data_IF_124743403441
#
_entry.id   IF_124743403441
#
_cell.length_a   1.000
_cell.length_b   1.000
_cell.length_c   1.000
_cell.angle_alpha   90.00
_cell.angle_beta   90.00
_cell.angle_gamma   90.00
#
_symmetry.space_group_name_H-M   'P 1'
#
loop_
_entity.id
_entity.type
_entity.pdbx_description
1 polymer ?
#
# COMPACT_ATOMS: atom_id res chain seq x y z
N UNK A 1 -2.56 -15.61 11.06
CA UNK A 1 -1.68 -16.36 10.50
C UNK A 1 -2.30 -17.66 9.42
N UNK A 2 -1.50 -17.48 8.30
CA UNK A 2 -1.93 -18.03 7.13
C UNK A 2 -0.34 -19.37 7.56
N UNK A 3 -0.43 -20.76 7.19
CA UNK A 3 0.45 -21.30 7.86
C UNK A 3 1.32 -21.21 6.16
N UNK A 4 2.33 -21.13 6.04
CA UNK A 4 3.14 -21.82 4.46
C UNK A 4 2.20 -22.61 3.58
N UNK A 5 1.63 -23.86 4.55
CA UNK A 5 1.08 -24.45 3.63
C UNK A 5 -0.71 -23.95 3.44
N UNK A 6 -0.84 -23.13 4.20
CA UNK A 6 -2.28 -22.82 3.37
C UNK A 6 -1.96 -21.57 2.55
N UNK A 7 -0.81 -20.74 2.39
CA UNK A 7 -0.52 -20.21 1.25
C UNK A 7 -0.19 -20.98 0.02
N UNK A 8 -0.12 -22.23 -0.18
CA UNK A 8 -0.15 -23.20 -1.60
C UNK A 8 -1.48 -23.33 -1.75
N UNK A 9 -2.28 -22.95 -1.02
CA UNK A 9 -3.59 -24.08 -1.40
C UNK A 9 -4.53 -22.37 -2.47
N UNK A 10 -4.95 -22.79 -3.19
CA UNK A 10 -5.85 -21.93 -4.08
C UNK A 10 -7.15 -21.38 -3.57
N UNK A 11 -7.25 -20.40 -3.04
CA UNK A 11 -8.08 -18.90 -2.11
C UNK A 11 -8.57 -18.20 -3.32
N UNK A 12 -9.54 -18.10 -2.72
CA UNK A 12 -10.75 -17.01 -3.70
C UNK A 12 -11.70 -16.33 -2.52
N UNK A 13 -11.95 -15.21 -2.54
CA UNK A 13 -12.60 -14.33 -1.97
C UNK A 13 -14.08 -13.55 -2.72
N UNK A 14 -14.88 -13.87 -2.22
CA UNK A 14 -16.25 -13.63 -3.04
C UNK A 14 -17.31 -12.16 -2.51
N UNK A 15 -17.99 -11.87 -3.02
CA UNK A 15 -18.94 -11.13 -2.80
C UNK A 15 -20.15 -11.18 -3.97
N UNK A 16 -21.17 -11.58 -3.74
CA UNK A 16 -22.37 -11.44 -4.09
C UNK A 16 -22.48 -12.79 -5.87
N UNK A 17 -21.46 -13.70 -5.07
CA UNK A 17 -21.33 -14.59 -6.10
C UNK A 17 -20.28 -14.39 -7.08
N UNK A 18 -19.52 -13.96 -6.96
CA UNK A 18 -18.71 -13.36 -8.06
C UNK A 18 -17.00 -12.81 -7.19
N UNK A 19 -16.04 -13.71 -8.02
CA UNK A 19 -14.66 -13.31 -7.22
C UNK A 19 -14.32 -12.41 -7.05
N UNK A 20 -13.92 -11.51 -5.85
CA UNK A 20 -13.20 -10.21 -5.68
C UNK A 20 -11.65 -10.42 -5.62
N UNK A 21 -11.34 -11.19 -5.25
CA UNK A 21 -9.98 -11.57 -4.79
C UNK A 21 -9.55 -12.90 -5.07
N UNK A 22 -7.99 -13.10 -5.73
CA UNK A 22 -7.68 -14.39 -5.96
C UNK A 22 -6.00 -14.46 -5.14
N UNK A 23 -5.89 -15.48 -4.19
CA UNK A 23 -4.05 -15.90 -4.35
C UNK A 23 -3.13 -15.97 -5.41
N UNK A 24 -2.31 -15.88 -5.53
CA UNK A 24 -1.03 -16.61 -6.91
C UNK A 24 -1.73 -17.86 -7.27
N UNK A 25 -2.04 -18.82 -6.07
CA UNK A 25 -2.37 -20.59 -6.58
C UNK A 25 -3.23 -20.20 -7.07
N UNK A 26 -4.33 -19.85 -7.09
CA UNK A 26 -5.40 -19.73 -7.43
C UNK A 26 -5.59 -18.90 -8.77
N UNK A 27 -4.43 -17.75 -9.20
CA UNK A 27 -4.50 -17.48 -9.91
C UNK A 27 -3.40 -18.45 -10.91
N UNK A 28 -2.69 -18.96 -10.55
CA UNK A 28 -2.00 -20.24 -11.35
C UNK A 28 -2.99 -21.29 -12.54
N UNK A 29 -4.42 -21.42 -11.47
CA UNK A 29 -5.14 -22.20 -11.25
C UNK A 29 -6.18 -21.48 -13.17
N UNK A 30 -5.35 -20.09 -13.26
CA UNK A 30 -6.14 -19.29 -14.55
C UNK A 30 -7.45 -19.16 -13.40
N UNK A 31 -7.88 -18.72 -12.43
CA UNK A 31 -8.86 -18.26 -11.91
C UNK A 31 -9.00 -16.69 -11.26
N UNK A 32 -10.00 -15.87 -12.15
CA UNK A 32 -9.55 -14.36 -11.79
C UNK A 32 -10.58 -13.87 -11.73
N UNK A 33 -10.12 -12.43 -10.98
CA UNK A 33 -11.24 -11.63 -9.73
C UNK A 33 -12.15 -11.27 -11.09
N UNK A 34 -13.46 -11.28 -10.71
CA UNK A 34 -14.89 -11.03 -12.06
C UNK A 34 -15.25 -12.33 -12.12
N UNK A 35 -14.78 -13.48 -12.06
CA UNK A 35 -15.68 -14.67 -12.55
C UNK A 35 -16.45 -14.99 -11.50
N UNK A 36 -17.50 -15.74 -12.33
CA UNK A 36 -18.84 -16.55 -11.51
C UNK A 36 -18.11 -17.46 -10.41
N UNK A 37 -18.63 -18.19 -8.95
CA UNK A 37 -18.23 -18.71 -8.17
C UNK A 37 -18.51 -20.00 -9.24
N UNK A 38 -19.13 -20.30 -9.73
CA UNK A 38 -19.22 -21.91 -10.42
C UNK A 38 -17.77 -22.27 -11.56
N UNK A 39 -17.73 -20.67 -12.51
CA UNK A 39 -16.57 -21.01 -13.54
C UNK A 39 -14.96 -20.99 -12.23
N UNK A 40 -15.13 -20.34 -11.52
CA UNK A 40 -14.09 -20.66 -10.94
C UNK A 40 -13.67 -22.00 -9.92
N UNK A 41 -14.85 -22.38 -9.97
CA UNK A 41 -14.71 -23.83 -8.91
C UNK A 41 -14.45 -24.98 -10.27
N UNK A 42 -14.82 -24.67 -11.46
CA UNK A 42 -15.01 -25.83 -12.84
C UNK A 42 -13.54 -25.64 -12.90
N UNK A 43 -12.94 -24.55 -12.94
CA UNK A 43 -11.55 -24.27 -13.19
C UNK A 43 -10.20 -24.58 -11.90
N UNK A 44 -10.76 -24.51 -10.40
CA UNK A 44 -10.05 -25.10 -9.44
C UNK A 44 -10.94 -25.75 -8.22
N UNK A 45 -11.47 -27.28 -8.38
CA UNK A 45 -12.44 -28.19 -7.62
C UNK A 45 -12.06 -27.72 -6.38
N UNK A 46 -10.60 -27.64 -6.24
CA UNK A 46 -10.20 -27.69 -4.81
C UNK A 46 -10.10 -26.20 -4.41
N UNK A 47 -10.64 -25.28 -4.91
CA UNK A 47 -10.63 -23.75 -4.66
C UNK A 47 -11.41 -23.18 -2.82
N UNK A 48 -10.37 -22.69 -1.85
CA UNK A 48 -10.86 -22.67 -0.78
C UNK A 48 -11.52 -21.19 -1.05
N UNK A 49 -12.78 -21.00 -0.64
CA UNK A 49 -13.61 -19.52 -0.90
C UNK A 49 -14.02 -18.80 0.81
N UNK A 50 -13.47 -17.54 0.84
CA UNK A 50 -13.70 -16.83 2.09
C UNK A 50 -14.60 -15.56 1.07
N UNK A 51 -15.50 -15.55 1.98
CA UNK A 51 -16.53 -13.83 1.91
C UNK A 51 -15.34 -12.79 2.00
N UNK A 52 -15.47 -12.08 0.99
CA UNK A 52 -15.21 -10.48 1.19
C UNK A 52 -16.22 -9.92 2.43
N UNK A 53 -15.06 -8.85 3.38
CA UNK A 53 -16.28 -8.59 4.39
C UNK A 53 -15.19 -7.05 4.36
N UNK A 54 -15.82 -6.08 4.32
CA UNK A 54 -15.14 -4.71 3.92
C UNK A 54 -14.99 -4.13 5.31
N UNK A 55 -15.83 -4.24 6.19
CA UNK A 55 -15.67 -3.80 7.86
C UNK A 55 -14.44 -4.73 8.70
N UNK A 56 -14.11 -5.66 7.92
CA UNK A 56 -12.93 -6.50 8.73
C UNK A 56 -12.17 -5.72 8.21
N UNK A 57 -11.85 -5.53 6.98
CA UNK A 57 -11.17 -5.08 6.63
C UNK A 57 -10.33 -3.59 6.72
N UNK A 58 -11.96 -3.33 6.94
CA UNK A 58 -11.30 -1.51 7.16
C UNK A 58 -10.77 -1.41 8.67
N UNK A 59 -11.23 -2.57 9.73
CA UNK A 59 -10.90 -2.64 11.11
C UNK A 59 -9.33 -3.17 10.85
N UNK A 60 -8.68 -3.99 10.03
CA UNK A 60 -7.32 -4.41 10.24
C UNK A 60 -6.62 -2.81 9.75
N UNK A 61 -6.78 -2.73 8.28
CA UNK A 61 -5.94 -1.19 8.02
C UNK A 61 -6.21 -0.11 9.73
N UNK A 62 -7.20 -0.03 10.11
CA UNK A 62 -7.18 1.30 11.42
C UNK A 62 -6.15 0.34 12.46
N UNK A 63 -6.46 -0.88 12.17
CA UNK A 63 -5.29 -1.68 13.58
C UNK A 63 -3.94 -1.40 12.67
N UNK A 64 -3.80 -1.41 11.46
CA UNK A 64 -2.21 -1.12 11.57
C UNK A 64 -1.75 0.31 11.51
N UNK A 65 -3.03 1.30 11.34
CA UNK A 65 -2.38 2.94 11.58
C UNK A 65 -2.53 3.22 12.92
N UNK A 66 -3.40 2.72 13.67
CA UNK A 66 -2.90 2.72 15.15
C UNK A 66 -1.21 2.31 15.85
N UNK A 67 -1.29 1.06 14.83
CA UNK A 67 0.49 0.35 15.51
C UNK A 67 1.52 1.72 14.99
N UNK A 68 0.84 2.02 13.82
CA UNK A 68 2.14 3.11 13.06
C UNK A 68 1.80 4.51 13.88
N UNK A 69 0.69 5.15 14.80
CA UNK A 69 0.78 6.29 15.49
C UNK A 69 2.51 6.32 16.76
N UNK A 70 2.49 5.19 17.03
CA UNK A 70 3.67 4.70 17.78
C UNK A 70 4.89 5.44 17.29
N UNK A 71 5.27 5.65 16.40
CA UNK A 71 6.57 5.98 15.43
C UNK A 71 6.19 7.35 14.62
N UNK A 72 5.28 7.66 14.29
CA UNK A 72 4.44 9.31 13.72
C UNK A 72 2.97 9.66 14.09
N UNK A 73 2.99 11.00 14.33
CA UNK A 73 1.53 11.64 14.13
C UNK A 73 1.09 11.50 13.48
N UNK A 74 1.71 11.44 11.95
CA UNK A 74 0.90 12.18 10.48
C UNK A 74 0.81 10.49 9.90
N UNK A 75 -0.04 10.17 10.09
CA UNK A 75 -0.76 8.37 9.29
C UNK A 75 -1.92 8.82 8.90
N UNK A 76 -2.28 8.51 7.45
CA UNK A 76 -3.24 8.54 6.27
C UNK A 76 -3.80 7.36 5.72
N UNK A 77 -5.28 6.89 6.15
CA UNK A 77 -5.98 5.66 5.72
C UNK A 77 -5.79 5.75 4.17
N UNK A 78 -5.55 4.97 3.22
CA UNK A 78 -5.74 5.24 1.66
C UNK A 78 -6.27 3.94 1.41
N UNK A 79 -8.24 3.70 1.42
CA UNK A 79 -8.73 2.71 1.11
C UNK A 79 -8.62 2.41 -0.18
N UNK A 80 -8.69 0.88 -0.33
CA UNK A 80 -9.09 -0.22 0.64
C UNK A 80 -7.60 -1.25 1.06
N UNK A 81 -7.00 -1.01 0.98
CA UNK A 81 -5.58 -1.67 1.77
C UNK A 81 -4.48 -1.21 1.57
N UNK A 82 -4.01 0.44 1.81
CA UNK A 82 -3.12 0.52 1.75
C UNK A 82 -2.76 1.74 3.27
N UNK A 83 -1.80 2.19 3.86
CA UNK A 83 -2.11 3.21 4.81
C UNK A 83 -0.41 3.93 4.90
N UNK A 84 -0.36 4.82 4.65
CA UNK A 84 0.50 6.09 4.62
C UNK A 84 1.03 6.23 6.20
N UNK A 85 2.29 6.95 6.02
CA UNK A 85 2.98 7.30 7.51
C UNK A 85 4.42 8.42 6.71
N UNK A 86 4.23 9.50 7.64
CA UNK A 86 5.66 10.63 6.92
C UNK A 86 5.96 9.99 8.47
N UNK A 87 7.52 10.01 8.01
CA UNK A 87 8.44 9.37 8.92
C UNK A 87 9.60 9.73 8.76
N UNK A 88 9.70 11.31 8.39
CA UNK A 88 11.06 11.62 8.16
C UNK A 88 11.53 12.45 9.35
N UNK A 89 10.57 12.87 9.74
CA UNK A 89 10.76 13.56 11.18
C UNK A 89 11.42 12.85 12.53
N UNK A 90 11.02 11.04 12.50
CA UNK A 90 10.94 10.28 13.35
C UNK A 90 12.36 9.83 13.25
N UNK A 91 12.83 9.07 11.82
CA UNK A 91 14.02 8.73 11.42
C UNK A 91 15.35 8.80 12.27
N UNK A 92 15.54 10.10 13.39
CA UNK A 92 16.69 10.19 13.99
C UNK A 92 16.49 9.84 15.69
N UNK A 93 15.17 10.32 15.99
CA UNK A 93 14.80 8.94 16.84
C UNK A 93 14.89 7.69 17.02
N UNK A 94 14.40 7.57 16.14
CA UNK A 94 14.67 5.87 16.17
C UNK A 94 15.72 4.94 15.35
N UNK A 95 16.75 5.93 15.56
CA UNK A 95 18.32 5.52 14.94
C UNK A 95 18.29 5.40 13.16
N UNK A 96 17.74 5.97 12.72
CA UNK A 96 17.40 5.61 11.06
C UNK A 96 16.52 4.75 10.51
N UNK A 97 16.97 4.73 8.96
CA UNK A 97 15.25 4.06 8.59
C UNK A 97 15.13 2.88 8.98
N UNK A 98 16.55 1.92 8.62
CA UNK A 98 16.66 0.48 8.94
C UNK A 98 16.39 -0.09 10.47
N UNK A 99 16.39 0.49 11.05
CA UNK A 99 15.89 0.38 12.71
C UNK A 99 14.41 0.99 12.86
N UNK A 100 14.18 1.70 12.47
CA UNK A 100 12.32 1.99 12.09
C UNK A 100 11.64 1.47 11.84
N UNK A 101 12.21 0.73 10.36
CA UNK A 101 11.45 -0.46 9.32
C UNK A 101 11.67 -2.09 10.40
N UNK A 102 12.61 -2.28 11.00
CA UNK A 102 12.65 -3.26 11.94
C UNK A 102 11.60 -3.21 12.85
N UNK A 103 11.24 -2.31 14.00
CA UNK A 103 10.73 -1.83 15.18
C UNK A 103 8.83 -1.73 14.86
N UNK A 104 8.90 -1.13 13.42
CA UNK A 104 8.01 -1.11 12.23
C UNK A 104 7.09 -2.74 11.94
N UNK A 105 8.24 -3.43 11.82
CA UNK A 105 7.38 -5.02 11.86
C UNK A 105 7.61 -5.54 12.54
N UNK A 106 7.96 -5.28 13.85
CA UNK A 106 7.78 -6.06 15.24
C UNK A 106 6.78 -5.55 15.54
N UNK A 107 6.38 -4.30 15.88
CA UNK A 107 4.74 -3.51 15.81
C UNK A 107 3.98 -3.92 15.62
N UNK A 108 3.80 -4.53 13.87
CA UNK A 108 2.83 -5.00 13.34
C UNK A 108 2.90 -6.66 13.57
N UNK A 109 3.50 -7.26 13.76
CA UNK A 109 3.34 -8.63 13.60
C UNK A 109 2.63 -9.10 14.34
N UNK A 110 2.48 -8.70 15.65
CA UNK A 110 0.96 -9.14 16.40
C UNK A 110 -0.46 -9.35 15.88
N UNK A 111 -0.42 -8.60 15.14
CA UNK A 111 -1.87 -8.00 14.20
C UNK A 111 -2.29 -9.21 13.16
N UNK A 112 -1.15 -10.56 13.19
CA UNK A 112 -1.07 -11.31 12.36
C UNK A 112 -1.47 -11.50 10.97
N UNK A 113 -1.13 -9.89 10.21
CA UNK A 113 -1.37 -9.49 8.93
C UNK A 113 -0.39 -9.36 7.98
N UNK A 114 -0.17 -10.27 6.92
CA UNK A 114 0.89 -9.83 5.95
C UNK A 114 1.55 -8.24 5.71
N UNK A 115 2.17 -7.45 5.93
CA UNK A 115 2.16 -6.26 6.07
C UNK A 115 3.33 -6.30 4.62
N UNK A 116 3.20 -5.51 3.40
CA UNK A 116 4.23 -4.92 2.57
C UNK A 116 4.69 -3.60 2.78
N UNK A 117 5.72 -3.15 3.26
CA UNK A 117 6.11 -1.88 3.26
C UNK A 117 7.26 -1.11 2.33
N UNK A 118 6.54 0.04 1.79
CA UNK A 118 7.72 0.78 0.71
C UNK A 118 8.09 1.88 1.21
N UNK A 119 9.13 2.20 1.25
CA UNK A 119 9.83 4.07 1.37
C UNK A 119 10.07 4.65 -0.24
N UNK A 120 9.47 6.00 0.19
CA UNK A 120 9.65 6.76 -1.19
C UNK A 120 9.54 7.95 -0.96
N UNK A 121 9.99 9.38 -1.41
CA UNK A 121 10.09 10.69 -0.96
C UNK A 121 8.35 11.49 -1.07
N UNK A 122 7.96 10.73 -1.99
CA UNK A 122 6.51 11.08 -2.48
C UNK A 122 5.29 9.99 -1.83
N UNK A 123 3.92 10.48 -0.96
CA UNK A 123 3.30 8.85 -1.02
C UNK A 123 2.97 8.24 -2.26
N UNK A 124 2.63 8.67 -3.40
CA UNK A 124 2.46 8.11 -4.40
C UNK A 124 3.56 7.18 -4.46
N UNK A 125 4.51 7.13 -4.70
CA UNK A 125 5.56 6.41 -5.26
C UNK A 125 5.76 5.59 -3.66
N UNK A 126 5.96 5.51 -2.60
CA UNK A 126 5.89 4.91 -1.61
C UNK A 126 4.89 3.79 -1.85
N UNK A 127 3.20 3.97 -2.15
CA UNK A 127 2.04 3.23 -2.50
C UNK A 127 2.38 2.13 -3.40
N UNK A 128 2.65 2.58 -4.84
CA UNK A 128 2.72 1.66 -6.00
C UNK A 128 3.72 1.26 -5.71
N UNK A 129 4.97 1.21 -4.98
CA UNK A 129 6.11 0.38 -4.34
C UNK A 129 6.22 -0.07 -3.38
N UNK A 130 5.00 -0.49 -2.98
CA UNK A 130 4.44 -1.35 -2.07
C UNK A 130 3.53 -2.50 -2.68
N UNK A 131 2.78 -2.03 -3.47
CA UNK A 131 1.47 -2.30 -4.54
C UNK A 131 2.61 -3.55 -5.21
N UNK A 132 3.28 -3.07 -6.03
CA UNK A 132 4.04 -3.90 -7.16
C UNK A 132 5.30 -4.57 -6.51
N UNK A 133 5.69 -5.37 -5.47
CA UNK A 133 6.58 -6.05 -4.94
C UNK A 133 6.73 -7.12 -3.67
N UNK A 134 5.72 -7.86 -3.58
CA UNK A 134 5.66 -8.83 -2.68
C UNK A 134 6.56 -9.47 -1.87
N UNK A 135 7.94 -9.11 -2.50
CA UNK A 135 9.17 -10.26 -1.85
C UNK A 135 9.85 -9.55 -1.72
N UNK A 136 10.64 -8.13 -2.19
CA UNK A 136 11.94 -7.54 -2.17
C UNK A 136 12.20 -6.52 -1.19
N UNK A 137 12.52 -5.85 -0.42
CA UNK A 137 13.64 -5.07 0.28
C UNK A 137 13.86 -4.48 -0.91
N UNK A 138 14.01 -3.20 -0.75
CA UNK A 138 14.93 -2.56 -2.41
C UNK A 138 16.15 -2.13 -1.68
N UNK A 139 17.19 -1.95 -2.14
CA UNK A 139 18.48 -1.47 -1.77
C UNK A 139 18.00 -0.12 -2.01
N UNK A 140 18.86 0.97 -0.85
CA UNK A 140 18.27 2.03 -0.23
C UNK A 140 19.11 2.83 -2.07
N UNK A 141 20.06 2.72 -2.88
CA UNK A 141 20.46 3.08 -4.10
C UNK A 141 19.48 2.93 -5.87
N UNK A 142 18.44 2.51 -5.57
CA UNK A 142 17.59 2.58 -6.41
C UNK A 142 16.36 3.48 -6.41
N UNK A 143 15.74 3.39 -5.02
CA UNK A 143 15.39 4.58 -5.32
C UNK A 143 15.23 6.02 -5.22
N UNK A 144 16.66 6.38 -5.35
CA UNK A 144 16.95 7.69 -6.11
C UNK A 144 16.96 8.31 -7.52
N UNK A 145 17.21 7.02 -8.01
CA UNK A 145 17.12 7.66 -9.35
C UNK A 145 16.24 7.23 -10.67
N UNK A 146 14.80 6.50 -9.74
CA UNK A 146 13.46 6.81 -10.14
C UNK A 146 12.84 7.92 -10.48
N UNK A 147 12.75 8.99 -9.46
CA UNK A 147 11.73 9.97 -8.86
C UNK A 147 12.37 10.91 -8.77
N UNK A 148 13.01 11.42 -10.16
CA UNK A 148 13.56 12.97 -10.40
C UNK A 148 12.17 13.76 -10.09
N UNK A 149 12.16 14.78 -9.22
CA UNK A 149 10.91 15.81 -8.86
C UNK A 149 10.75 16.32 -10.94
N UNK A 150 9.26 16.56 -11.05
CA UNK A 150 9.16 16.82 -12.51
C UNK A 150 9.60 18.37 -12.53
N UNK A 151 10.41 18.88 -13.53
CA UNK A 151 10.79 20.09 -13.44
C UNK A 151 9.83 21.13 -12.61
N UNK A 152 10.05 21.76 -12.20
CA UNK A 152 9.67 22.94 -11.55
C UNK A 152 9.31 23.96 -13.04
N UNK A 153 8.16 23.87 -13.12
CA UNK A 153 7.62 25.08 -14.34
C UNK A 153 8.45 26.08 -14.07
N UNK A 154 8.88 27.28 -15.05
CA UNK A 154 9.39 28.54 -14.47
C UNK A 154 8.35 29.25 -14.10
N UNK A 155 7.94 30.03 -12.80
CA UNK A 155 7.22 30.87 -12.46
C UNK A 155 7.38 31.97 -13.45
N UNK A 156 6.04 32.47 -14.76
CA UNK A 156 5.76 33.47 -14.95
C UNK A 156 6.23 34.33 -14.75
N UNK A 157 7.46 35.80 -15.23
CA UNK A 157 7.57 36.12 -14.09
C UNK A 157 6.74 37.59 -14.75
N UNK A 158 5.78 37.86 -13.58
CA UNK A 158 4.69 38.78 -13.20
C UNK A 158 5.80 40.50 -13.80
N UNK A 159 5.29 40.62 -15.06
CA UNK A 159 6.08 42.02 -15.55
C UNK A 159 5.47 42.89 -15.04
N UNK A 160 6.13 44.74 -14.22
CA UNK A 160 5.92 45.11 -13.13
C UNK A 160 5.83 46.33 -14.31
N UNK A 161 4.31 47.11 -14.83
CA UNK A 161 3.83 48.18 -15.00
C UNK A 161 2.46 48.34 -15.57
N UNK A 162 1.97 48.85 -14.65
CA UNK A 162 0.26 49.31 -15.09
C UNK A 162 0.38 50.54 -14.21
N UNK A 163 0.88 51.61 -14.94
CA UNK A 163 0.48 53.06 -13.71
C UNK A 163 -1.00 53.01 -14.62
N UNK A 164 -2.08 53.44 -12.84
CA UNK A 164 -3.01 54.57 -12.70
C UNK A 164 -2.76 56.28 -12.71
N UNK A 165 -2.92 56.18 -14.14
CA UNK A 165 -2.75 57.61 -14.52
C UNK A 165 -4.43 58.65 -13.58
N UNK A 166 -3.93 59.04 -12.68
CA UNK A 166 -5.50 60.37 -12.94
C UNK A 166 -4.70 61.05 -13.33
N UNK A 167 -6.05 61.58 -13.95
CA UNK A 167 -6.11 63.07 -14.58
C UNK A 167 -7.59 63.12 -14.50
N UNK A 168 -7.61 64.68 -14.49
CA UNK A 168 -8.25 66.01 -13.61
C UNK A 168 -9.68 65.71 -13.83
#
# INVERSE_FOLDING_TARGET
TLSPEAAAQPVALLERQRIVAVNAAAQGLGVRPGMKRATAMALAPALLQGVADAQRDAQALRAVAHGLLAFTPTVVLVPPQSVLAEVQASLRCFGGPAMLWQRVQAALAPLGHRVQMAHAPGPLGAELLACRRPDRAVPRHQTRASLAPPPVAPEATAGPGGAWSRDP
#
